data_IF_902699715691
#
_entry.id   IF_902699715691
#
_cell.length_a   1.000
_cell.length_b   1.000
_cell.length_c   1.000
_cell.angle_alpha   90.00
_cell.angle_beta   90.00
_cell.angle_gamma   90.00
#
_symmetry.space_group_name_H-M   'P 1'
#
loop_
_entity.id
_entity.type
_entity.pdbx_description
1 polymer ?
#
# COMPACT_ATOMS: atom_id res chain seq x y z
N UNK A 1 -10.36 96.75 14.69
CA UNK A 1 -9.78 96.31 16.51
C UNK A 1 -9.83 94.78 15.95
N UNK A 2 -9.02 93.96 17.34
CA UNK A 2 -8.34 92.47 17.41
C UNK A 2 -8.98 91.64 17.07
N UNK A 3 -8.39 90.76 16.01
CA UNK A 3 -7.87 89.56 16.06
C UNK A 3 -8.35 88.64 17.13
N UNK A 4 -8.80 86.99 17.24
CA UNK A 4 -8.00 85.85 16.57
C UNK A 4 -8.46 84.44 17.01
N UNK A 5 -8.67 83.76 16.12
CA UNK A 5 -7.69 82.32 16.30
C UNK A 5 -8.65 80.98 17.44
N UNK A 6 -8.91 80.09 17.06
CA UNK A 6 -9.11 78.28 17.49
C UNK A 6 -8.96 77.84 18.36
N UNK A 7 -9.53 77.01 18.80
CA UNK A 7 -9.30 75.33 18.47
C UNK A 7 -10.43 74.55 19.45
N UNK A 8 -10.84 73.51 18.49
CA UNK A 8 -10.60 72.28 18.22
C UNK A 8 -11.07 71.42 19.86
N UNK A 9 -11.83 70.29 19.48
CA UNK A 9 -11.51 69.41 19.85
C UNK A 9 -12.93 67.82 19.18
N UNK A 10 -12.36 66.87 18.63
CA UNK A 10 -12.61 65.73 17.97
C UNK A 10 -13.39 64.85 19.05
N UNK A 11 -14.03 63.92 19.31
CA UNK A 11 -13.97 62.44 19.62
C UNK A 11 -15.74 62.13 19.41
N UNK A 12 -16.10 61.03 18.47
CA UNK A 12 -16.06 59.41 18.60
C UNK A 12 -16.77 59.42 19.23
N UNK A 13 -17.86 58.19 18.33
CA UNK A 13 -18.51 56.95 18.55
C UNK A 13 -19.62 56.92 17.19
N UNK A 14 -19.14 57.23 15.90
CA UNK A 14 -19.82 56.44 15.05
C UNK A 14 -18.63 55.28 14.20
N UNK A 15 -17.75 55.03 14.30
CA UNK A 15 -16.98 54.18 13.14
C UNK A 15 -15.70 53.07 14.04
N UNK A 16 -16.65 52.43 14.26
CA UNK A 16 -16.43 50.90 15.21
C UNK A 16 -17.22 50.01 14.78
N UNK A 17 -18.22 49.79 13.92
CA UNK A 17 -19.03 48.31 14.00
C UNK A 17 -18.77 47.96 12.47
N UNK A 18 -18.06 48.40 11.33
CA UNK A 18 -18.19 48.26 10.46
C UNK A 18 -16.59 47.88 9.44
N UNK A 19 -15.72 47.15 10.34
CA UNK A 19 -14.24 46.77 9.56
C UNK A 19 -14.33 45.23 10.18
N UNK A 20 -15.11 43.83 10.18
CA UNK A 20 -13.93 43.39 9.30
C UNK A 20 -13.21 42.15 9.88
N UNK A 21 -14.16 41.46 10.64
CA UNK A 21 -13.07 40.42 11.54
C UNK A 21 -14.19 39.21 11.16
N UNK A 22 -14.97 38.79 10.21
CA UNK A 22 -15.30 37.24 9.51
C UNK A 22 -13.57 36.43 9.52
N UNK A 23 -12.73 36.27 10.47
CA UNK A 23 -11.98 35.48 10.57
C UNK A 23 -12.90 33.86 10.10
N UNK A 24 -12.93 33.99 8.48
CA UNK A 24 -13.14 32.51 7.76
C UNK A 24 -11.78 32.04 8.31
N UNK A 25 -11.39 31.00 8.88
CA UNK A 25 -10.72 29.85 9.18
C UNK A 25 -10.87 29.03 7.58
N UNK A 26 -10.11 29.66 7.04
CA UNK A 26 -9.78 28.62 5.62
C UNK A 26 -9.26 27.34 6.60
N UNK A 27 -9.59 26.11 6.45
CA UNK A 27 -9.36 25.16 7.26
C UNK A 27 -8.75 24.12 5.88
N UNK A 28 -7.66 24.40 5.59
CA UNK A 28 -7.12 24.00 4.38
C UNK A 28 -7.20 22.15 4.89
N UNK A 29 -8.00 21.46 3.70
CA UNK A 29 -8.48 20.05 3.82
C UNK A 29 -6.78 19.79 3.74
N UNK A 30 -6.06 19.34 4.69
CA UNK A 30 -4.77 18.58 4.30
C UNK A 30 -4.84 16.89 3.45
N UNK A 31 -4.90 17.12 2.43
CA UNK A 31 -5.33 15.77 1.36
C UNK A 31 -4.34 14.88 2.48
N UNK A 32 -4.88 13.67 2.84
CA UNK A 32 -4.09 12.79 3.20
C UNK A 32 -2.93 12.27 2.46
N UNK A 33 -1.73 12.36 2.20
CA UNK A 33 -0.30 11.63 1.32
C UNK A 33 -0.21 9.91 1.35
N UNK A 34 -1.57 9.62 2.00
CA UNK A 34 -1.82 7.97 2.62
C UNK A 34 -2.70 7.24 1.64
N UNK A 35 -2.60 7.10 0.25
CA UNK A 35 -3.79 6.13 -0.11
C UNK A 35 -3.78 4.69 0.76
N UNK A 36 -4.71 4.03 0.50
CA UNK A 36 -5.23 2.59 0.92
C UNK A 36 -5.52 1.96 0.31
N UNK A 37 -5.68 0.40 -0.32
CA UNK A 37 -6.10 -0.55 -0.82
C UNK A 37 -7.07 -0.33 -0.31
N UNK A 38 -8.19 -0.86 -1.42
CA UNK A 38 -9.48 -1.51 -1.51
C UNK A 38 -9.70 -2.80 -1.58
N UNK A 39 -9.29 -3.18 -2.58
CA UNK A 39 -8.80 -4.45 -3.51
C UNK A 39 -7.52 -5.21 -3.71
N UNK A 40 -7.32 -6.25 -2.69
CA UNK A 40 -5.81 -6.75 -3.08
C UNK A 40 -6.21 -8.22 -3.11
N UNK A 41 -5.44 -8.56 -4.11
CA UNK A 41 -5.53 -10.16 -4.72
C UNK A 41 -4.18 -10.48 -4.63
N UNK A 42 -3.86 -11.67 -4.44
CA UNK A 42 -2.34 -12.63 -4.44
C UNK A 42 -3.15 -14.01 -4.35
N UNK A 43 -2.16 -14.13 -6.48
CA UNK A 43 -2.07 -15.59 -6.18
C UNK A 43 -0.52 -16.38 -6.22
N UNK A 44 -0.68 -17.45 -6.15
CA UNK A 44 1.10 -17.50 -6.12
C UNK A 44 0.78 -19.50 -6.42
N UNK A 45 1.76 -20.11 -7.43
CA UNK A 45 1.57 -21.04 -8.35
C UNK A 45 2.96 -21.79 -7.35
N UNK A 46 3.01 -23.10 -7.17
CA UNK A 46 4.00 -24.18 -7.13
C UNK A 46 4.17 -25.32 -8.13
N UNK A 47 5.07 -24.68 -9.10
CA UNK A 47 4.83 -25.79 -10.69
C UNK A 47 6.40 -26.33 -10.54
N UNK A 48 5.82 -28.51 -9.79
CA UNK A 48 7.07 -29.17 -9.54
C UNK A 48 6.41 -30.55 -10.91
N UNK A 49 7.61 -31.51 -11.10
CA UNK A 49 7.28 -32.47 -11.86
C UNK A 49 5.89 -33.16 -11.98
N UNK A 50 5.56 -33.58 -10.52
CA UNK A 50 4.14 -34.56 -10.51
C UNK A 50 3.26 -33.55 -10.02
N UNK A 51 3.38 -32.32 -9.49
CA UNK A 51 1.85 -31.47 -9.46
C UNK A 51 2.05 -30.31 -9.33
N UNK A 52 1.40 -29.31 -9.73
CA UNK A 52 1.10 -28.14 -9.65
C UNK A 52 -0.09 -27.50 -8.63
N UNK A 53 0.45 -26.71 -8.07
CA UNK A 53 -0.08 -26.02 -6.91
C UNK A 53 -0.58 -24.17 -6.81
N UNK A 54 -2.28 -24.19 -6.65
CA UNK A 54 -2.35 -22.87 -7.02
C UNK A 54 -3.16 -22.56 -5.84
N UNK A 55 -2.42 -21.13 -5.03
CA UNK A 55 -3.73 -20.99 -4.26
C UNK A 55 -3.92 -19.10 -4.25
N UNK A 56 -5.11 -18.67 -4.08
CA UNK A 56 -5.71 -17.65 -4.06
C UNK A 56 -5.92 -16.55 -2.83
N UNK A 57 -5.40 -15.57 -2.70
CA UNK A 57 -6.36 -14.72 -1.61
C UNK A 57 -6.62 -13.26 -1.73
N UNK A 58 -7.68 -12.98 -1.43
CA UNK A 58 -8.42 -11.62 -1.41
C UNK A 58 -8.32 -10.83 -0.70
N UNK A 59 -7.55 -11.20 0.51
CA UNK A 59 -6.91 -10.54 1.87
C UNK A 59 -6.12 -9.79 2.08
N UNK A 60 -4.97 -9.26 0.65
CA UNK A 60 -4.54 -8.41 0.83
C UNK A 60 -4.71 -7.10 0.93
N UNK A 61 -3.82 -6.45 2.34
CA UNK A 61 -4.75 -4.95 2.77
C UNK A 61 -2.76 -4.20 2.62
N UNK A 62 -3.13 -2.72 2.05
CA UNK A 62 -1.40 -1.97 1.70
C UNK A 62 -1.69 -0.61 1.82
N UNK A 63 -0.97 -0.19 1.96
CA UNK A 63 -0.88 1.73 2.26
C UNK A 63 0.56 2.11 1.58
N UNK A 64 -0.08 3.24 0.71
CA UNK A 64 1.30 3.58 0.04
C UNK A 64 0.98 4.97 0.31
N UNK A 65 2.31 6.19 1.13
CA UNK A 65 2.37 7.31 1.30
C UNK A 65 2.82 7.65 -0.09
N UNK A 66 2.50 8.63 -0.60
CA UNK A 66 2.84 9.18 -2.33
C UNK A 66 4.01 10.13 -2.13
N UNK A 67 3.57 10.72 -0.71
CA UNK A 67 4.74 12.20 -0.34
C UNK A 67 6.26 11.64 -0.42
N UNK A 68 6.29 9.98 0.38
CA UNK A 68 7.51 9.32 0.27
C UNK A 68 7.81 8.85 -0.47
N UNK A 69 7.06 8.12 -1.31
CA UNK A 69 7.09 6.53 -2.04
C UNK A 69 7.04 5.82 -1.31
N UNK A 70 6.79 5.64 0.14
CA UNK A 70 6.86 4.17 1.13
C UNK A 70 5.72 3.54 0.71
N UNK A 71 5.83 2.32 0.89
CA UNK A 71 4.45 1.44 1.01
C UNK A 71 5.00 0.33 2.26
N UNK A 72 3.64 -0.06 2.93
CA UNK A 72 3.47 -1.47 3.42
C UNK A 72 2.45 -2.52 2.91
N UNK A 73 2.41 -3.42 2.47
CA UNK A 73 1.38 -4.59 2.24
C UNK A 73 1.52 -5.78 3.29
N UNK A 74 0.26 -6.25 3.43
CA UNK A 74 0.02 -7.51 4.44
C UNK A 74 -0.82 -8.55 4.37
N UNK A 75 -0.78 -9.60 4.18
CA UNK A 75 -1.76 -10.95 4.13
C UNK A 75 -1.99 -11.71 5.16
N UNK A 76 -2.85 -12.16 5.30
CA UNK A 76 -2.90 -13.43 6.30
C UNK A 76 -2.84 -14.57 5.09
N UNK A 77 -1.59 -15.31 6.22
CA UNK A 77 -1.54 -16.60 5.83
C UNK A 77 -2.91 -18.00 5.78
N UNK A 78 -3.54 -17.53 6.60
CA UNK A 78 -4.71 -18.62 6.42
C UNK A 78 -5.91 -18.05 5.48
N UNK A 79 -5.44 -17.19 4.89
CA UNK A 79 -6.53 -16.73 4.03
C UNK A 79 -7.03 -17.18 2.53
N UNK A 80 -5.42 -17.86 2.28
CA UNK A 80 -5.24 -18.75 0.79
C UNK A 80 -6.07 -19.85 0.91
N UNK A 81 -6.33 -19.95 -0.11
CA UNK A 81 -7.98 -21.24 -0.74
C UNK A 81 -7.46 -21.61 -1.96
N UNK A 82 -8.09 -22.11 -2.54
CA UNK A 82 -8.05 -23.18 -4.33
C UNK A 82 -6.68 -24.03 -4.30
N UNK A 83 -6.36 -24.59 -3.49
CA UNK A 83 -5.41 -25.73 -3.14
C UNK A 83 -6.34 -26.56 -3.97
N UNK A 84 -5.30 -27.74 -4.44
CA UNK A 84 -5.80 -29.30 -4.86
C UNK A 84 -6.88 -29.96 -3.95
N UNK A 85 -6.55 -29.80 -2.74
CA UNK A 85 -7.28 -30.37 -1.50
C UNK A 85 -7.63 -29.71 -0.18
N UNK A 86 -8.23 -30.09 0.72
CA UNK A 86 -7.99 -29.51 1.95
C UNK A 86 -6.78 -29.88 2.92
N UNK A 87 -6.37 -31.23 2.35
CA UNK A 87 -4.93 -31.58 3.45
C UNK A 87 -3.71 -31.12 2.96
N UNK A 88 -3.76 -30.77 1.76
CA UNK A 88 -3.07 -29.37 0.84
C UNK A 88 -3.02 -27.92 1.59
N UNK A 89 -4.09 -27.74 1.70
CA UNK A 89 -4.48 -26.81 2.84
C UNK A 89 -3.68 -26.44 4.06
N UNK A 90 -3.83 -27.78 4.53
CA UNK A 90 -3.60 -28.02 6.26
C UNK A 90 -2.30 -28.26 5.81
N UNK A 91 -1.45 -28.91 5.28
CA UNK A 91 -0.08 -28.45 4.92
C UNK A 91 0.81 -27.62 5.17
N UNK A 92 0.06 -27.01 3.86
CA UNK A 92 0.46 -25.08 3.68
C UNK A 92 0.82 -24.46 5.27
N UNK A 93 -0.66 -24.51 6.04
CA UNK A 93 -0.69 -23.87 6.99
C UNK A 93 0.32 -24.24 8.26
N UNK A 94 0.58 -25.58 8.44
CA UNK A 94 1.50 -26.72 9.66
C UNK A 94 2.31 -26.69 9.64
N UNK A 95 2.84 -27.39 8.03
CA UNK A 95 3.97 -27.55 7.63
C UNK A 95 5.32 -26.94 6.89
N UNK A 96 4.51 -25.85 6.28
CA UNK A 96 5.25 -25.08 5.55
C UNK A 96 5.20 -23.25 6.28
N UNK A 97 4.24 -23.26 5.97
CA UNK A 97 4.38 -21.20 6.96
C UNK A 97 3.99 -21.51 8.07
N UNK A 98 3.76 -22.61 8.79
CA UNK A 98 3.44 -21.94 10.31
C UNK A 98 2.49 -21.18 10.82
N UNK A 99 1.31 -21.16 9.90
CA UNK A 99 0.33 -19.99 9.66
C UNK A 99 -0.16 -19.09 11.29
N UNK A 100 -0.10 -20.15 12.58
CA UNK A 100 -1.06 -20.08 13.65
C UNK A 100 0.64 -19.02 14.36
N UNK A 101 1.85 -19.57 14.13
CA UNK A 101 3.22 -18.74 14.50
C UNK A 101 3.42 -17.58 13.74
N UNK A 102 3.69 -17.74 12.29
CA UNK A 102 3.71 -16.86 11.37
C UNK A 102 2.46 -16.28 10.67
N UNK A 103 1.35 -15.15 11.39
CA UNK A 103 -0.04 -15.46 10.71
C UNK A 103 0.09 -14.67 9.62
N UNK A 104 1.13 -14.05 9.08
CA UNK A 104 1.05 -12.93 8.10
C UNK A 104 2.71 -12.83 7.44
N UNK A 105 2.01 -12.62 6.10
CA UNK A 105 3.63 -12.14 5.36
C UNK A 105 3.26 -10.66 4.94
N UNK A 106 4.03 -9.66 4.98
CA UNK A 106 4.48 -8.80 4.92
C UNK A 106 5.60 -8.40 3.73
N UNK A 107 5.44 -6.81 3.18
CA UNK A 107 6.43 -6.47 2.58
C UNK A 107 6.14 -5.07 2.46
N UNK A 108 7.14 -4.68 3.10
CA UNK A 108 7.36 -3.35 2.93
C UNK A 108 8.32 -1.97 2.81
N UNK A 109 8.57 -0.99 2.09
CA UNK A 109 9.68 -0.31 1.73
C UNK A 109 9.34 0.85 1.15
N UNK A 110 10.30 1.75 -0.61
CA UNK A 110 10.43 2.33 -1.09
C UNK A 110 9.88 1.97 -2.44
N UNK A 111 9.02 2.92 -3.26
CA UNK A 111 9.75 2.59 -4.48
C UNK A 111 10.77 3.99 -4.75
N UNK A 112 11.69 2.83 -5.73
CA UNK A 112 12.94 3.94 -6.09
C UNK A 112 12.95 4.34 -7.16
N UNK A 113 11.91 4.38 -8.11
CA UNK A 113 11.73 5.51 -9.18
C UNK A 113 10.90 6.48 -8.83
N UNK A 114 11.07 7.44 -9.20
CA UNK A 114 10.36 8.94 -9.25
C UNK A 114 8.59 8.56 -9.72
N UNK A 115 8.06 9.10 -9.18
CA UNK A 115 6.50 8.88 -9.35
C UNK A 115 5.95 10.12 -9.27
N UNK A 116 5.15 11.32 -10.18
CA UNK A 116 4.27 12.23 -9.91
C UNK A 116 3.01 11.54 -10.06
N UNK A 117 2.40 11.95 -8.71
CA UNK A 117 1.32 10.64 -8.32
C UNK A 117 -0.21 11.70 -8.51
N UNK A 118 0.15 12.84 -9.26
CA UNK A 118 -1.21 13.67 -9.87
C UNK A 118 -1.56 13.87 -11.32
N UNK A 119 -0.53 13.21 -12.38
CA UNK A 119 -0.67 12.68 -13.53
C UNK A 119 -0.77 11.08 -13.69
N UNK A 120 -2.51 11.19 -14.61
CA UNK A 120 -2.26 9.92 -14.86
C UNK A 120 -1.35 8.83 -15.56
N UNK A 121 -0.68 7.85 -15.53
CA UNK A 121 0.17 7.42 -16.08
C UNK A 121 0.45 5.72 -15.56
N UNK A 122 1.12 5.35 -16.48
CA UNK A 122 1.75 3.91 -16.65
C UNK A 122 2.86 3.82 -16.49
N UNK A 123 3.44 3.17 -15.27
CA UNK A 123 4.92 3.08 -14.88
C UNK A 123 5.17 1.97 -14.70
N UNK A 124 6.56 1.33 -15.27
CA UNK A 124 7.06 0.15 -14.61
C UNK A 124 8.16 0.83 -13.37
N UNK A 125 7.74 0.14 -12.41
CA UNK A 125 8.29 0.16 -11.20
C UNK A 125 9.42 -0.62 -10.73
N UNK A 126 10.25 -0.44 -9.50
CA UNK A 126 10.94 -1.41 -8.86
C UNK A 126 10.39 -1.29 -6.87
N UNK A 127 10.11 -1.93 -6.69
CA UNK A 127 9.91 -1.77 -4.90
C UNK A 127 11.46 -2.51 -4.41
N UNK A 128 11.84 -1.30 -3.70
CA UNK A 128 13.01 -2.03 -2.72
C UNK A 128 11.95 -1.95 -1.08
N UNK A 129 12.59 -2.90 -1.02
CA UNK A 129 11.38 -3.43 0.74
C UNK A 129 12.31 -4.46 1.60
N UNK A 130 11.75 -4.74 2.60
CA UNK A 130 11.58 -6.34 3.27
C UNK A 130 10.36 -6.56 3.20
N UNK A 131 11.01 -7.85 2.66
CA UNK A 131 9.83 -9.13 2.22
C UNK A 131 10.04 -10.30 3.44
N UNK A 132 9.11 -9.90 4.43
CA UNK A 132 8.78 -11.18 5.67
C UNK A 132 8.15 -12.57 5.48
N UNK A 133 8.05 -13.29 5.38
CA UNK A 133 7.22 -14.87 5.48
C UNK A 133 7.65 -15.40 6.28
N UNK A 134 6.70 -16.52 7.03
CA UNK A 134 7.74 -17.63 8.20
C UNK A 134 8.10 -17.32 8.76
N UNK A 135 8.81 -15.44 9.25
CA UNK A 135 9.32 -14.66 10.14
C UNK A 135 9.95 -14.52 9.64
N UNK A 136 10.67 -15.13 8.61
CA UNK A 136 12.23 -14.86 8.22
C UNK A 136 11.83 -13.80 7.46
N UNK A 137 12.95 -12.90 7.38
CA UNK A 137 12.99 -11.23 6.86
C UNK A 137 13.91 -11.49 5.89
N UNK A 138 13.41 -11.00 4.33
CA UNK A 138 14.44 -11.15 3.25
C UNK A 138 14.31 -9.66 2.57
N UNK A 139 15.72 -8.57 2.55
CA UNK A 139 15.71 -7.14 1.62
C UNK A 139 15.42 -8.06 0.39
N UNK A 140 14.26 -7.40 -0.53
CA UNK A 140 14.23 -7.76 -1.76
C UNK A 140 14.07 -6.56 -2.92
N UNK A 141 14.59 -6.54 -4.64
CA UNK A 141 14.10 -5.41 -5.25
C UNK A 141 12.99 -6.25 -6.07
N UNK A 142 12.08 -5.83 -6.10
CA UNK A 142 10.84 -6.35 -6.77
C UNK A 142 9.56 -5.69 -7.75
N UNK A 143 9.91 -5.96 -9.34
CA UNK A 143 9.37 -5.13 -10.25
C UNK A 143 7.97 -4.97 -10.18
N UNK A 144 7.33 -4.09 -10.25
CA UNK A 144 5.66 -3.50 -10.28
C UNK A 144 5.64 -2.86 -11.49
N UNK A 145 3.96 -2.82 -11.53
CA UNK A 145 3.52 -2.07 -12.54
C UNK A 145 2.37 -0.89 -12.03
N UNK A 146 2.43 0.52 -12.11
CA UNK A 146 1.89 1.09 -11.37
C UNK A 146 1.23 1.77 -12.84
N UNK A 147 -0.41 2.04 -12.64
CA UNK A 147 -1.21 2.27 -13.40
C UNK A 147 -2.34 3.43 -12.40
N UNK A 148 -1.65 5.07 -12.61
CA UNK A 148 -2.40 5.69 -12.31
C UNK A 148 -3.41 6.53 -13.11
N UNK A 149 -4.67 6.76 -12.51
CA UNK A 149 -5.67 7.60 -12.58
C UNK A 149 -5.89 8.61 -11.59
N UNK A 150 -7.19 9.04 -12.48
CA UNK A 150 -7.73 10.41 -10.92
C UNK A 150 -8.65 9.88 -9.88
N UNK A 151 -8.70 8.63 -10.37
CA UNK A 151 -10.22 8.02 -9.16
C UNK A 151 -9.42 6.86 -8.40
N UNK A 152 -7.97 6.67 -9.29
CA UNK A 152 -7.58 5.46 -8.26
C UNK A 152 -6.02 4.49 -8.86
N UNK A 153 -5.58 3.64 -8.12
CA UNK A 153 -4.39 3.60 -8.56
C UNK A 153 -4.33 2.13 -8.98
N UNK A 154 -4.20 1.22 -9.98
CA UNK A 154 -3.91 -0.12 -10.11
C UNK A 154 -2.31 -0.26 -9.97
N UNK A 155 -2.44 -1.29 -9.04
CA UNK A 155 -0.55 -1.73 -8.55
C UNK A 155 -0.47 -3.99 -9.47
N UNK A 156 0.39 -3.92 -10.15
CA UNK A 156 0.43 -5.12 -10.19
C UNK A 156 1.88 -5.50 -10.35
N UNK A 157 1.94 -6.63 -9.93
CA UNK A 157 3.70 -7.51 -9.77
C UNK A 157 3.29 -8.96 -10.12
N UNK A 158 4.90 -9.60 -10.24
CA UNK A 158 4.70 -10.53 -10.66
C UNK A 158 6.81 -11.09 -10.50
N UNK A 159 6.68 -11.75 -9.66
CA UNK A 159 8.29 -12.16 -8.86
C UNK A 159 8.13 -13.65 -8.24
N UNK A 160 9.27 -13.89 -7.67
CA UNK A 160 9.63 -15.52 -7.39
C UNK A 160 9.90 -15.53 -6.00
N UNK A 161 9.92 -16.14 -5.31
CA UNK A 161 10.31 -16.50 -3.58
C UNK A 161 10.83 -17.80 -3.93
N UNK A 162 12.27 -18.24 -3.59
CA UNK A 162 12.96 -19.29 -3.19
C UNK A 162 12.43 -19.86 -1.55
N UNK A 163 11.92 -21.05 -1.31
CA UNK A 163 11.39 -21.24 -0.28
C UNK A 163 12.74 -20.96 0.74
N UNK A 164 13.84 -21.44 0.64
CA UNK A 164 14.88 -21.66 1.46
C UNK A 164 15.07 -20.25 2.23
N UNK A 165 14.80 -19.43 1.44
CA UNK A 165 15.21 -17.71 1.90
C UNK A 165 14.30 -17.12 2.66
N UNK A 166 13.57 -18.38 3.21
CA UNK A 166 12.28 -18.14 4.28
C UNK A 166 12.45 -19.32 5.32
N UNK A 167 13.27 -20.23 5.05
CA UNK A 167 13.52 -21.38 6.01
C UNK A 167 12.25 -22.34 5.94
N UNK A 168 11.77 -22.43 4.97
CA UNK A 168 10.32 -23.20 4.24
C UNK A 168 11.32 -24.57 3.74
N UNK A 169 11.51 -25.34 4.36
CA UNK A 169 12.00 -26.74 3.87
C UNK A 169 11.32 -27.80 3.32
N UNK A 170 11.14 -28.47 2.30
CA UNK A 170 11.19 -29.31 1.55
C UNK A 170 11.04 -30.76 1.61
N UNK A 171 10.67 -31.78 2.10
CA UNK A 171 10.53 -32.75 2.89
C UNK A 171 10.83 -34.10 1.42
N UNK A 172 12.10 -34.83 1.64
CA UNK A 172 12.73 -35.31 0.34
C UNK A 172 11.68 -36.31 -0.62
N UNK A 173 10.63 -36.75 0.13
CA UNK A 173 9.49 -37.78 0.21
C UNK A 173 8.66 -36.72 -0.58
N UNK A 174 8.49 -35.20 -0.88
CA UNK A 174 7.85 -34.44 -1.68
C UNK A 174 8.23 -33.39 -2.76
N UNK A 175 9.64 -34.35 -2.80
CA UNK A 175 10.36 -33.01 -3.41
C UNK A 175 10.11 -32.94 -4.98
N UNK A 176 9.22 -33.76 -5.56
CA UNK A 176 8.83 -34.10 -6.60
C UNK A 176 7.67 -33.27 -7.35
N UNK A 177 7.19 -32.95 -6.17
CA UNK A 177 5.44 -32.72 -6.01
C UNK A 177 5.45 -30.84 -5.15
N UNK A 178 6.55 -30.53 -5.13
CA UNK A 178 6.58 -29.06 -4.56
C UNK A 178 8.10 -28.28 -4.76
N UNK A 179 7.50 -26.95 -5.38
CA UNK A 179 8.89 -26.22 -6.41
C UNK A 179 9.35 -25.42 -5.21
N UNK A 180 10.69 -25.41 -4.95
CA UNK A 180 11.78 -24.89 -4.42
C UNK A 180 11.55 -23.17 -4.77
N UNK A 181 10.53 -22.82 -5.53
CA UNK A 181 10.89 -21.29 -6.19
C UNK A 181 9.04 -21.16 -6.41
N UNK A 182 8.40 -20.71 -5.80
CA UNK A 182 7.14 -20.42 -5.65
C UNK A 182 6.78 -18.48 -6.63
N UNK A 183 6.43 -18.71 -8.01
CA UNK A 183 5.61 -17.88 -8.63
C UNK A 183 4.58 -16.97 -7.79
N UNK A 184 4.58 -15.80 -7.59
CA UNK A 184 3.41 -15.11 -6.89
C UNK A 184 3.12 -14.00 -7.99
N UNK A 185 1.99 -13.93 -7.92
CA UNK A 185 0.89 -12.66 -8.81
C UNK A 185 0.12 -11.98 -7.52
N UNK A 186 0.29 -10.32 -8.23
CA UNK A 186 -0.23 -9.50 -7.06
C UNK A 186 -1.14 -8.76 -7.73
N UNK A 187 -2.04 -8.29 -7.74
CA UNK A 187 -3.11 -7.45 -8.63
C UNK A 187 -4.07 -6.32 -6.73
N UNK A 188 -3.67 -5.06 -7.21
CA UNK A 188 -4.19 -4.15 -5.80
C UNK A 188 -4.93 -2.77 -6.52
N UNK A 189 -6.12 -2.62 -5.91
CA UNK A 189 -6.53 -1.67 -6.54
C UNK A 189 -6.72 -0.52 -5.34
N UNK A 190 -6.24 0.88 -5.04
CA UNK A 190 -6.38 1.81 -4.00
C UNK A 190 -7.44 2.91 -4.50
N UNK A 191 -7.97 3.19 -4.11
CA UNK A 191 -8.94 4.14 -4.07
C UNK A 191 -8.70 5.43 -3.74
N UNK A 192 -8.13 6.73 -4.93
CA UNK A 192 -7.73 8.32 -4.91
C UNK A 192 -9.32 9.03 -4.13
N UNK A 193 -9.20 9.67 -3.07
CA UNK A 193 -9.99 10.75 -3.06
C UNK A 193 -10.13 11.14 -4.49
N UNK A 194 -11.19 12.51 -4.91
CA UNK A 194 -11.47 12.99 -6.41
C UNK A 194 -10.55 14.21 -5.80
N UNK A 195 -10.03 14.90 -6.24
CA UNK A 195 -9.99 16.45 -6.38
C UNK A 195 -10.79 17.10 -6.15
N UNK A 196 -11.41 17.80 -4.89
CA UNK A 196 -12.92 18.41 -4.99
C UNK A 196 -12.04 19.32 -5.82
N UNK A 197 -13.06 19.63 -7.13
CA UNK A 197 -12.89 21.04 -7.95
C UNK A 197 -13.15 22.38 -7.25
N UNK A 198 -12.81 23.36 -6.91
CA UNK A 198 -13.06 24.49 -6.47
C UNK A 198 -13.48 25.51 -7.75
#
# INVERSE_FOLDING_TARGET
MRNTITKVSCSSQWILCFLFSVAFSISGESQSSILRSVDGVVQFISDAPLEMIKARSVALRGVIDVSENTFAFAIDMKSFSGFNSDLQKTHFNENYVESRKFPRATFSGKIIEKIDWEQEALLEVRAKGMLEIHGIKQERIIPGKIEIFSDRVIIQSEFSVPLKDHDISIPKIVAQKISEKINVSIFLTILREAPTEE
#
